data_IF_584846332418
#
_entry.id   IF_584846332418
#
_cell.length_a   1.000
_cell.length_b   1.000
_cell.length_c   1.000
_cell.angle_alpha   90.00
_cell.angle_beta   90.00
_cell.angle_gamma   90.00
#
_symmetry.space_group_name_H-M   'P 1'
#
loop_
_entity.id
_entity.type
_entity.pdbx_description
1 polymer ?
#
# COMPACT_ATOMS: atom_id res chain seq x y z
N UNK A 1 -45.50 -16.70 -25.47
CA UNK A 1 -44.68 -17.61 -25.13
C UNK A 1 -43.08 -16.62 -25.18
N UNK A 2 -42.97 -15.95 -26.50
CA UNK A 2 -42.04 -14.73 -26.63
C UNK A 2 -41.97 -13.69 -25.67
N UNK A 3 -43.06 -13.20 -25.50
CA UNK A 3 -43.20 -12.15 -24.30
C UNK A 3 -42.81 -11.84 -22.99
N UNK A 4 -43.07 -13.57 -22.29
CA UNK A 4 -42.65 -13.99 -21.28
C UNK A 4 -41.56 -14.24 -21.26
N UNK A 5 -40.71 -14.70 -22.66
CA UNK A 5 -39.31 -14.98 -21.92
C UNK A 5 -38.37 -13.62 -22.32
N UNK A 6 -38.66 -12.87 -23.46
CA UNK A 6 -38.17 -11.57 -23.13
C UNK A 6 -38.01 -10.50 -21.80
N UNK A 7 -39.42 -10.40 -21.35
CA UNK A 7 -39.53 -10.26 -20.04
C UNK A 7 -38.55 -10.50 -19.06
N UNK A 8 -38.59 -12.06 -18.59
CA UNK A 8 -37.47 -12.63 -17.90
C UNK A 8 -35.96 -12.26 -18.28
N UNK A 9 -35.80 -12.27 -19.91
CA UNK A 9 -34.41 -11.54 -19.51
C UNK A 9 -34.21 -10.23 -19.48
N UNK A 10 -34.42 -9.29 -19.77
CA UNK A 10 -34.81 -8.03 -18.90
C UNK A 10 -34.59 -8.07 -17.16
N UNK A 11 -35.39 -8.55 -16.38
CA UNK A 11 -35.04 -9.14 -15.29
C UNK A 11 -33.85 -9.61 -14.78
N UNK A 12 -33.45 -10.54 -15.97
CA UNK A 12 -32.00 -11.49 -14.89
C UNK A 12 -31.28 -10.30 -15.67
N UNK A 13 -30.76 -9.63 -16.92
CA UNK A 13 -29.76 -8.65 -17.00
C UNK A 13 -30.03 -7.30 -15.57
N UNK A 14 -31.08 -6.81 -15.71
CA UNK A 14 -31.05 -6.15 -14.50
C UNK A 14 -30.61 -6.19 -13.17
N UNK A 15 -30.51 -7.50 -12.61
CA UNK A 15 -29.77 -8.25 -11.48
C UNK A 15 -28.35 -8.14 -11.91
N UNK A 16 -27.89 -8.78 -12.74
CA UNK A 16 -26.49 -8.74 -13.03
C UNK A 16 -25.96 -7.27 -13.17
N UNK A 17 -26.25 -6.02 -13.77
CA UNK A 17 -25.83 -5.11 -13.44
C UNK A 17 -25.96 -4.73 -12.51
N UNK A 18 -27.19 -4.51 -11.34
CA UNK A 18 -26.71 -4.54 -10.06
C UNK A 18 -25.54 -4.66 -8.93
N UNK A 19 -25.10 -5.81 -9.19
CA UNK A 19 -23.95 -6.65 -8.39
C UNK A 19 -22.74 -6.11 -8.80
N UNK A 20 -22.09 -5.30 -9.75
CA UNK A 20 -21.48 -4.84 -10.38
C UNK A 20 -20.81 -2.84 -9.05
N UNK A 21 -21.76 -2.97 -8.87
CA UNK A 21 -21.67 -1.29 -8.31
C UNK A 21 -20.67 -1.34 -6.59
N UNK A 22 -20.54 -2.37 -6.18
CA UNK A 22 -20.31 -2.87 -4.58
C UNK A 22 -18.85 -2.82 -4.58
N UNK A 23 -18.28 -2.49 -5.26
CA UNK A 23 -16.72 -2.37 -5.03
C UNK A 23 -15.68 -1.70 -5.00
N UNK A 24 -16.48 -0.22 -4.49
CA UNK A 24 -15.60 0.97 -3.85
C UNK A 24 -15.23 0.55 -2.50
N UNK A 25 -13.98 0.23 -2.28
CA UNK A 25 -13.15 0.27 -1.09
C UNK A 25 -13.08 1.51 -0.59
N UNK A 26 -13.10 1.08 0.87
CA UNK A 26 -13.01 2.86 1.30
C UNK A 26 -11.45 3.71 1.36
N UNK A 27 -11.70 4.49 0.73
CA UNK A 27 -10.02 5.11 0.79
C UNK A 27 -10.00 5.28 2.15
N UNK A 28 -8.91 4.70 3.10
CA UNK A 28 -8.18 4.76 4.13
C UNK A 28 -7.52 6.46 4.32
N UNK A 29 -8.86 6.98 4.55
CA UNK A 29 -8.69 8.59 5.01
C UNK A 29 -7.50 8.59 6.19
N UNK A 30 -6.95 7.70 6.84
CA UNK A 30 -6.65 8.43 8.26
C UNK A 30 -4.99 7.47 8.50
N UNK A 31 -3.89 8.18 8.45
CA UNK A 31 -2.54 7.28 8.81
C UNK A 31 -2.59 6.48 10.19
N UNK A 32 -3.52 6.76 10.83
CA UNK A 32 -2.98 5.65 12.38
C UNK A 32 -3.78 4.56 12.48
N UNK A 33 -5.18 4.31 11.56
CA UNK A 33 -5.58 3.25 11.57
C UNK A 33 -5.45 2.12 10.39
N UNK A 34 -4.25 2.35 9.84
CA UNK A 34 -3.65 1.21 9.39
C UNK A 34 -3.07 0.10 9.90
N UNK A 35 -3.50 -1.04 10.36
CA UNK A 35 -3.16 -1.93 10.90
C UNK A 35 -2.55 -3.30 10.40
N UNK A 36 -1.28 -3.44 9.96
CA UNK A 36 -0.73 -4.87 9.65
C UNK A 36 -1.15 -5.99 10.53
N UNK A 37 -1.58 -7.04 9.28
CA UNK A 37 -1.64 -8.57 9.63
C UNK A 37 -0.60 -9.42 10.26
N UNK A 38 -0.26 -10.05 11.22
CA UNK A 38 0.99 -10.61 11.29
C UNK A 38 1.39 -11.66 10.34
N UNK A 39 0.91 -12.17 9.38
CA UNK A 39 1.29 -13.10 8.13
C UNK A 39 0.86 -12.78 6.82
N UNK A 40 0.67 -13.10 5.39
CA UNK A 40 0.24 -12.92 4.51
C UNK A 40 0.07 -11.27 4.11
N UNK A 41 0.88 -10.58 4.46
CA UNK A 41 0.70 -9.06 4.22
C UNK A 41 0.46 -8.95 2.84
N UNK A 42 -0.64 -7.95 2.35
CA UNK A 42 -0.92 -7.23 0.95
C UNK A 42 -0.43 -6.22 0.63
N UNK A 43 0.60 -6.13 -0.21
CA UNK A 43 0.91 -4.84 -1.13
C UNK A 43 -0.09 -3.97 -1.50
N UNK A 44 -1.20 -4.17 -1.73
CA UNK A 44 -1.88 -3.29 -2.01
C UNK A 44 -3.40 -2.82 -1.17
N UNK A 45 -3.41 -3.86 -0.31
CA UNK A 45 -3.80 -3.37 1.11
C UNK A 45 -3.43 -3.14 1.64
N UNK A 46 -2.38 -3.13 2.52
CA UNK A 46 -1.13 -2.67 3.87
C UNK A 46 0.13 -1.72 3.21
N UNK A 47 0.74 -2.35 2.10
CA UNK A 47 2.06 -1.52 1.93
C UNK A 47 2.24 -0.35 1.04
N UNK A 48 1.04 -0.39 0.24
CA UNK A 48 0.85 0.65 -0.79
C UNK A 48 0.16 1.69 -0.32
N UNK A 49 -0.99 1.85 0.83
CA UNK A 49 -1.33 2.69 1.50
C UNK A 49 -0.24 3.26 2.43
N UNK A 50 0.50 2.18 3.33
CA UNK A 50 1.62 2.61 4.31
C UNK A 50 2.26 4.12 3.90
N UNK A 51 2.79 3.53 2.77
CA UNK A 51 3.97 4.08 1.87
C UNK A 51 3.24 5.19 1.14
N UNK A 52 1.94 5.76 0.72
CA UNK A 52 1.04 6.42 0.27
C UNK A 52 0.87 7.79 1.30
N UNK A 53 0.47 7.04 2.27
CA UNK A 53 -0.02 8.09 3.75
C UNK A 53 1.02 8.59 4.43
N UNK A 54 2.28 7.56 4.65
CA UNK A 54 3.34 7.83 5.98
C UNK A 54 4.47 8.49 5.04
N UNK A 55 4.58 8.49 3.40
CA UNK A 55 5.89 8.46 2.95
C UNK A 55 5.62 9.64 1.71
N UNK A 56 4.38 9.39 0.86
CA UNK A 56 4.37 9.62 -0.19
C UNK A 56 3.16 10.79 -0.74
N UNK A 57 1.77 10.93 -0.35
CA UNK A 57 0.98 11.43 0.10
C UNK A 57 0.91 13.16 -0.20
N UNK A 58 1.51 13.75 0.22
CA UNK A 58 2.05 15.15 -0.16
C UNK A 58 3.10 15.52 0.82
N UNK A 59 4.08 14.86 0.49
CA UNK A 59 5.53 14.70 0.72
C UNK A 59 6.98 14.55 0.32
N UNK A 60 8.48 13.89 0.61
CA UNK A 60 9.45 14.42 0.22
C UNK A 60 9.43 13.09 -1.14
N UNK A 61 8.97 11.71 -0.80
CA UNK A 61 8.70 10.74 -2.06
C UNK A 61 7.19 10.47 -2.43
N UNK A 62 6.77 11.67 -3.07
CA UNK A 62 5.49 11.99 -3.92
C UNK A 62 6.19 12.17 -5.54
N UNK A 63 4.78 11.71 -6.30
CA UNK A 63 4.93 12.08 -7.55
C UNK A 63 5.22 13.37 -7.88
N UNK A 64 6.06 13.66 -8.97
CA UNK A 64 6.58 14.96 -9.37
C UNK A 64 5.01 16.06 -9.63
N UNK A 65 4.97 17.11 -9.51
CA UNK A 65 6.21 17.91 -9.74
C UNK A 65 6.52 18.30 -8.24
N UNK A 66 5.96 17.28 -7.38
CA UNK A 66 5.59 18.38 -5.80
C UNK A 66 7.10 17.50 -5.06
N UNK A 67 7.34 16.59 -5.58
CA UNK A 67 8.73 15.63 -4.78
C UNK A 67 9.92 16.51 -4.47
N UNK A 68 10.62 16.02 -3.59
CA UNK A 68 11.56 16.30 -3.17
C UNK A 68 13.24 15.48 -3.45
N UNK A 69 12.26 13.93 -3.63
CA UNK A 69 13.30 12.76 -3.28
C UNK A 69 12.64 11.56 -4.42
N UNK A 70 12.96 10.53 -5.00
CA UNK A 70 12.64 9.29 -5.68
C UNK A 70 11.41 9.13 -5.23
N UNK A 71 10.25 9.32 -6.19
CA UNK A 71 8.50 8.68 -5.81
C UNK A 71 8.96 7.33 -5.45
N UNK A 72 8.27 6.73 -4.40
CA UNK A 72 7.76 5.48 -3.72
C UNK A 72 6.24 5.20 -3.16
N UNK A 73 5.67 5.48 -4.36
CA UNK A 73 4.18 5.30 -4.38
C UNK A 73 3.67 4.19 -5.36
N UNK A 74 4.64 3.01 -6.00
CA UNK A 74 4.14 2.23 -6.34
C UNK A 74 5.33 0.78 -6.20
N UNK A 75 5.02 -0.19 -6.63
CA UNK A 75 5.44 -1.05 -6.14
C UNK A 75 6.81 -1.63 -6.86
N UNK A 76 6.64 -1.09 -8.10
CA UNK A 76 8.06 -1.09 -9.00
C UNK A 76 8.79 -0.43 -8.70
N UNK A 77 8.43 1.29 -8.00
CA UNK A 77 9.48 2.09 -7.59
C UNK A 77 10.32 1.49 -5.99
N UNK A 78 9.31 0.94 -5.51
CA UNK A 78 9.83 0.34 -4.32
C UNK A 78 11.06 -0.82 -4.88
N UNK A 79 11.15 -1.47 -5.71
CA UNK A 79 12.06 -2.38 -5.66
C UNK A 79 12.66 -2.32 -7.16
N UNK A 80 12.74 -1.15 -7.44
CA UNK A 80 13.54 -0.75 -8.92
C UNK A 80 14.99 -0.54 -8.00
N UNK A 81 15.54 -0.97 -9.08
CA UNK A 81 17.21 -0.72 -8.66
C UNK A 81 17.70 0.55 -9.13
N UNK A 82 16.94 1.78 -8.96
CA UNK A 82 17.69 2.89 -8.79
C UNK A 82 17.02 3.23 -7.72
N UNK A 83 16.79 2.82 -6.74
CA UNK A 83 16.60 2.60 -5.47
C UNK A 83 17.56 1.66 -4.35
N UNK A 84 18.46 1.52 -4.97
CA UNK A 84 19.94 0.53 -3.99
C UNK A 84 19.80 -0.14 -2.98
N UNK A 85 18.95 -0.78 -3.16
CA UNK A 85 18.43 -1.87 -2.32
C UNK A 85 17.32 -0.99 -1.22
N UNK A 86 16.84 -0.54 -1.17
CA UNK A 86 15.76 0.54 -0.53
C UNK A 86 14.57 -0.86 0.31
N UNK A 87 14.31 -2.05 -0.89
CA UNK A 87 13.67 -3.23 -0.62
C UNK A 87 14.42 -4.38 -1.15
N UNK A 88 14.39 -5.09 -0.41
CA UNK A 88 15.32 -6.43 -0.38
C UNK A 88 14.79 -8.02 -0.31
N UNK A 89 14.30 -8.37 -1.12
CA UNK A 89 12.73 -9.45 -0.99
C UNK A 89 13.56 -10.76 0.17
N UNK A 90 12.90 -11.15 0.92
CA UNK A 90 13.48 -12.27 1.90
C UNK A 90 14.71 -11.70 2.90
N UNK A 91 14.82 -10.18 2.96
CA UNK A 91 16.22 -9.95 3.77
C UNK A 91 15.68 -8.70 4.05
N UNK A 92 14.84 -8.66 5.21
CA UNK A 92 14.64 -7.07 6.20
C UNK A 92 15.77 -6.49 6.30
N UNK A 93 16.68 -6.94 7.20
CA UNK A 93 17.62 -6.42 7.88
C UNK A 93 18.65 -5.83 6.64
N UNK A 94 18.51 -6.24 5.55
CA UNK A 94 19.68 -5.56 4.44
C UNK A 94 18.69 -4.72 3.93
N UNK A 95 17.24 -4.68 4.02
CA UNK A 95 16.61 -3.75 3.15
C UNK A 95 16.91 -2.56 4.36
N UNK A 96 16.98 -1.39 3.05
CA UNK A 96 17.54 -0.07 3.97
C UNK A 96 16.09 0.93 4.74
N UNK A 97 14.79 0.25 4.45
CA UNK A 97 13.67 0.67 3.90
C UNK A 97 12.97 0.19 6.01
N UNK A 98 13.43 -0.94 5.97
CA UNK A 98 13.54 -1.31 7.35
C UNK A 98 14.29 -0.70 8.64
N UNK A 99 15.58 -0.71 7.87
CA UNK A 99 16.36 0.25 8.99
C UNK A 99 16.15 1.72 9.19
N UNK A 100 15.54 2.20 8.18
CA UNK A 100 15.40 3.18 8.17
C UNK A 100 13.70 3.43 9.51
N UNK A 101 13.17 2.62 9.04
CA UNK A 101 11.91 2.16 10.00
C UNK A 101 12.14 2.01 11.33
N UNK A 102 13.12 1.16 11.70
CA UNK A 102 14.14 0.72 13.22
C UNK A 102 14.59 1.83 13.46
N UNK A 103 15.06 3.09 12.96
CA UNK A 103 16.28 3.66 13.18
C UNK A 103 17.79 3.48 13.12
N UNK A 104 18.03 2.64 12.51
CA UNK A 104 18.99 2.10 12.50
C UNK A 104 20.22 2.53 11.71
N UNK A 105 18.91 3.66 10.34
CA UNK A 105 19.62 4.49 9.46
C UNK A 105 19.16 6.37 9.60
N UNK A 106 19.62 7.27 9.85
CA UNK A 106 18.88 8.15 9.55
C UNK A 106 18.15 8.46 8.67
N UNK A 107 17.15 8.99 9.02
CA UNK A 107 16.46 10.27 7.96
C UNK A 107 15.81 11.50 8.87
N UNK A 108 14.61 12.24 7.69
CA UNK A 108 14.54 13.56 7.81
C UNK A 108 13.57 13.04 8.92
N UNK A 109 13.17 12.92 10.19
CA UNK A 109 12.59 12.22 11.29
C UNK A 109 12.16 13.82 11.55
N UNK A 110 12.62 14.83 11.60
CA UNK A 110 11.78 16.22 12.39
C UNK A 110 10.80 16.76 11.47
N UNK A 111 10.54 15.88 10.61
CA UNK A 111 9.05 16.17 9.76
C UNK A 111 8.02 15.19 9.89
N UNK A 112 8.19 14.12 11.09
CA UNK A 112 7.26 13.62 11.92
C UNK A 112 7.20 13.71 13.05
N UNK A 113 5.82 13.47 13.27
CA UNK A 113 5.88 14.06 15.11
C UNK A 113 6.39 12.17 15.71
N UNK A 114 6.49 12.30 16.83
CA UNK A 114 7.26 11.30 17.42
C UNK A 114 5.51 10.21 17.33
N UNK A 115 5.93 9.05 17.48
CA UNK A 115 4.91 7.67 17.10
C UNK A 115 4.14 8.16 15.82
N UNK A 116 4.38 9.08 14.80
CA UNK A 116 3.66 8.69 13.46
C UNK A 116 3.97 7.23 12.79
N UNK A 117 4.90 6.98 12.90
CA UNK A 117 4.56 5.59 12.71
C UNK A 117 4.60 4.43 13.60
N UNK A 118 3.60 3.05 13.69
CA UNK A 118 3.53 2.63 14.93
C UNK A 118 4.46 1.55 14.91
N UNK A 119 4.59 0.55 16.21
CA UNK A 119 4.97 -0.86 16.04
C UNK A 119 4.61 -1.28 15.39
N UNK A 120 3.06 -1.87 15.40
CA UNK A 120 2.41 -2.41 13.99
C UNK A 120 2.57 -2.58 12.87
N UNK A 121 2.95 -0.85 12.22
CA UNK A 121 2.99 -0.87 11.07
C UNK A 121 4.65 -1.16 10.49
N UNK A 122 5.51 -0.75 11.82
CA UNK A 122 6.96 -1.55 11.56
C UNK A 122 6.81 -3.11 11.25
N UNK A 123 6.33 -3.37 12.00
CA UNK A 123 6.33 -4.90 12.33
C UNK A 123 5.88 -5.49 10.69
N UNK A 124 4.64 -4.80 10.51
CA UNK A 124 4.01 -5.17 9.42
C UNK A 124 4.98 -5.04 7.73
N UNK A 125 5.64 -4.23 7.85
CA UNK A 125 6.50 -3.66 6.84
C UNK A 125 7.81 -4.90 6.70
N UNK A 126 8.23 -4.65 7.94
CA UNK A 126 9.15 -6.13 8.05
C UNK A 126 8.51 -7.65 7.74
N UNK A 127 7.21 -7.74 8.15
CA UNK A 127 6.83 -8.90 7.79
C UNK A 127 6.53 -9.40 5.97
N UNK A 128 5.96 -8.02 5.50
CA UNK A 128 5.99 -8.17 3.97
C UNK A 128 7.48 -8.73 3.23
N UNK A 129 8.64 -7.99 3.75
CA UNK A 129 9.72 -8.11 3.22
C UNK A 129 10.23 -9.71 3.17
N UNK A 130 10.29 -10.32 4.83
CA UNK A 130 10.42 -11.14 5.10
C UNK A 130 9.53 -12.28 4.50
N UNK A 131 7.92 -12.05 3.78
CA UNK A 131 7.46 -13.28 2.79
C UNK A 131 7.63 -12.82 1.35
N UNK A 132 8.63 -11.84 1.13
CA UNK A 132 9.20 -11.47 -0.03
C UNK A 132 8.82 -10.53 -0.81
N UNK A 133 8.43 -9.70 -0.14
CA UNK A 133 7.60 -8.34 -0.66
C UNK A 133 6.92 -8.50 -2.09
N UNK A 134 5.90 -9.13 -2.10
CA UNK A 134 5.04 -9.28 -3.60
C UNK A 134 4.23 -8.31 -3.65
N UNK A 135 3.81 -8.81 -4.91
CA UNK A 135 2.74 -7.37 -5.51
C UNK A 135 1.64 -8.06 -5.61
N UNK A 136 0.87 -8.18 -4.51
CA UNK A 136 -0.21 -8.83 -4.38
C UNK A 136 -1.45 -8.38 -3.33
#
# INVERSE_FOLDING_TARGET
>A
MKLKIFMILILFSSVFTLNLLTGCGEMVSSSNNLVFPDSSVSYIINVEPFMRVKCAYSGCHCEPPNNTSTPMTTWFELMGSENLGLVVAYKPDSSILIQILEEKLPHNYNAFPHGYITQNQIKGMRKWIEEGAKNN
#
